data_IF_222951309121
#
_entry.id   IF_222951309121
#
_cell.length_a   1.000
_cell.length_b   1.000
_cell.length_c   1.000
_cell.angle_alpha   90.00
_cell.angle_beta   90.00
_cell.angle_gamma   90.00
#
_symmetry.space_group_name_H-M   'P 1'
#
loop_
_entity.id
_entity.type
_entity.pdbx_description
1 polymer ?
#
# COMPACT_ATOMS: atom_id res chain seq x y z
N UNK A 1 -44.12 -9.52 1.63
CA UNK A 1 -45.04 -8.14 2.53
C UNK A 1 -45.02 -8.28 3.73
N UNK A 2 -45.30 -7.56 4.12
CA UNK A 2 -44.80 -7.36 5.75
C UNK A 2 -43.63 -6.28 6.10
N UNK A 3 -43.31 -5.63 6.88
CA UNK A 3 -42.17 -4.44 6.60
C UNK A 3 -41.38 -4.60 8.08
N UNK A 4 -40.20 -3.79 7.64
CA UNK A 4 -38.99 -3.04 8.84
C UNK A 4 -40.04 -1.85 8.73
N UNK A 5 -40.38 -1.49 10.17
CA UNK A 5 -40.35 0.25 10.44
C UNK A 5 -39.39 0.62 10.68
N UNK A 6 -39.54 2.13 10.63
CA UNK A 6 -38.53 3.09 11.01
C UNK A 6 -39.63 4.04 11.56
N UNK A 7 -39.16 4.76 12.58
CA UNK A 7 -39.37 5.91 13.25
C UNK A 7 -38.35 6.60 14.16
N UNK A 8 -38.19 7.51 14.85
CA UNK A 8 -37.49 8.20 15.63
C UNK A 8 -37.37 8.75 16.80
N UNK A 9 -36.59 9.37 17.55
CA UNK A 9 -36.65 9.67 18.99
C UNK A 9 -35.04 10.88 19.02
N UNK A 10 -35.31 12.28 19.07
CA UNK A 10 -34.42 13.02 19.50
C UNK A 10 -34.11 12.88 21.03
N UNK A 11 -33.06 13.19 21.40
CA UNK A 11 -32.26 13.19 22.84
C UNK A 11 -30.42 13.98 23.06
N UNK A 12 -30.77 15.39 22.98
CA UNK A 12 -29.39 15.72 22.88
C UNK A 12 -28.64 15.58 24.17
N UNK A 13 -27.74 15.75 24.15
CA UNK A 13 -26.43 15.99 25.64
C UNK A 13 -25.02 16.32 24.94
N UNK A 14 -24.84 18.17 25.22
CA UNK A 14 -23.62 18.21 25.19
C UNK A 14 -22.79 18.12 26.22
N UNK A 15 -21.49 17.53 25.55
CA UNK A 15 -20.38 17.65 27.06
C UNK A 15 -18.90 17.92 26.14
N UNK A 16 -18.59 18.67 26.60
CA UNK A 16 -17.34 19.36 25.77
C UNK A 16 -15.85 18.50 26.96
N UNK A 17 -14.64 17.87 25.53
CA UNK A 17 -13.50 17.23 26.38
C UNK A 17 -12.60 18.55 25.38
N UNK A 18 -11.42 19.16 26.46
CA UNK A 18 -11.10 19.56 26.00
C UNK A 18 -9.68 19.15 25.17
N UNK A 19 -9.28 19.39 24.69
CA UNK A 19 -8.08 18.64 24.17
C UNK A 19 -6.77 19.22 23.98
N UNK A 20 -5.78 18.02 25.34
CA UNK A 20 -4.41 18.68 25.41
C UNK A 20 -3.82 18.39 24.66
N UNK A 21 -2.59 19.23 24.19
CA UNK A 21 -1.70 19.30 22.83
C UNK A 21 -0.40 17.97 23.44
N UNK A 22 -0.22 16.94 22.86
CA UNK A 22 0.45 15.98 22.52
C UNK A 22 1.96 16.20 22.60
N UNK A 23 2.74 16.40 23.75
CA UNK A 23 4.26 16.46 24.04
C UNK A 23 5.50 15.38 23.51
N UNK A 24 5.98 15.20 22.58
CA UNK A 24 7.03 14.08 22.02
C UNK A 24 8.41 14.54 22.68
N UNK A 25 8.74 13.25 23.32
CA UNK A 25 10.17 13.27 24.09
C UNK A 25 11.30 13.58 23.54
N UNK A 26 11.99 14.27 23.57
CA UNK A 26 13.14 14.58 23.13
C UNK A 26 14.27 13.62 23.13
N UNK A 27 15.29 13.53 21.93
CA UNK A 27 16.56 12.62 22.22
C UNK A 27 17.63 13.41 22.56
N UNK A 28 17.85 13.14 23.85
CA UNK A 28 19.22 13.48 24.65
C UNK A 28 20.66 12.72 23.55
N UNK A 29 21.12 13.88 23.03
CA UNK A 29 22.66 13.94 22.39
C UNK A 29 23.62 13.91 23.29
N UNK A 30 24.49 13.11 23.52
CA UNK A 30 25.88 13.28 24.66
C UNK A 30 26.34 13.82 23.44
N UNK A 31 27.71 14.77 23.74
CA UNK A 31 28.82 15.36 23.34
C UNK A 31 29.86 14.67 24.10
N UNK A 32 31.22 14.18 23.88
CA UNK A 32 32.26 14.50 24.08
C UNK A 32 33.19 15.28 23.14
N UNK A 33 34.21 15.92 23.67
CA UNK A 33 34.91 17.33 23.06
C UNK A 33 36.02 16.85 22.00
N UNK A 34 36.40 17.34 20.80
CA UNK A 34 37.35 17.08 20.18
C UNK A 34 38.42 18.40 20.48
N UNK A 35 40.11 17.31 21.00
CA UNK A 35 40.96 18.08 20.88
C UNK A 35 41.73 18.31 19.81
N UNK A 36 42.74 19.61 19.57
CA UNK A 36 43.90 19.76 18.04
C UNK A 36 44.73 20.61 18.56
N UNK A 37 45.93 20.92 18.02
CA UNK A 37 46.56 19.85 17.39
C UNK A 37 47.88 20.09 17.55
N UNK A 38 49.28 19.32 17.07
CA UNK A 38 50.72 19.30 16.71
C UNK A 38 51.26 19.27 15.68
N UNK A 39 52.54 18.74 15.02
CA UNK A 39 52.76 19.26 14.04
C UNK A 39 54.23 18.69 13.54
N UNK A 40 54.65 17.91 12.45
CA UNK A 40 55.99 17.23 11.97
C UNK A 40 55.53 17.17 10.00
N UNK A 41 56.05 17.07 9.13
CA UNK A 41 57.26 17.41 8.43
C UNK A 41 58.37 16.11 8.33
N UNK A 42 59.19 16.32 7.85
CA UNK A 42 58.75 16.37 6.44
C UNK A 42 59.48 14.81 5.32
N UNK A 43 59.94 15.23 4.20
CA UNK A 43 61.12 14.76 2.95
C UNK A 43 61.38 12.88 3.04
N UNK A 44 61.95 12.41 2.20
CA UNK A 44 62.03 12.77 0.45
C UNK A 44 62.86 11.68 -0.27
N UNK A 45 62.43 12.03 -1.68
CA UNK A 45 63.20 10.86 -2.96
C UNK A 45 62.82 9.28 -3.02
N UNK A 46 63.46 8.94 -4.03
CA UNK A 46 63.82 9.37 -5.32
C UNK A 46 64.10 8.40 -6.49
N UNK A 47 64.10 8.51 -7.51
CA UNK A 47 65.07 8.24 -8.88
C UNK A 47 64.54 6.70 -9.74
N UNK A 48 64.33 7.13 -11.19
CA UNK A 48 63.93 6.06 -12.39
C UNK A 48 65.33 5.62 -12.16
N UNK A 49 65.51 5.11 -13.71
CA UNK A 49 65.17 4.50 -14.80
C UNK A 49 65.03 3.73 -15.64
N UNK A 50 64.63 3.07 -16.68
CA UNK A 50 64.69 1.65 -17.46
C UNK A 50 64.27 1.01 -19.18
N UNK A 51 64.34 1.95 -20.00
CA UNK A 51 64.40 1.68 -21.24
C UNK A 51 63.30 0.57 -21.84
N UNK A 52 63.32 0.59 -23.30
CA UNK A 52 63.87 1.44 -24.77
C UNK A 52 62.72 0.56 -25.90
N UNK A 53 62.04 1.01 -26.68
CA UNK A 53 61.97 0.45 -27.93
C UNK A 53 60.97 -0.50 -28.67
N UNK A 54 60.98 -1.08 -29.79
CA UNK A 54 60.77 -0.37 -31.08
C UNK A 54 59.65 -1.25 -31.72
N UNK A 55 58.72 -1.34 -33.11
CA UNK A 55 59.10 0.30 -34.21
C UNK A 55 58.46 0.07 -35.24
N UNK A 56 57.68 0.94 -36.77
CA UNK A 56 57.46 0.90 -37.76
C UNK A 56 55.88 0.60 -37.78
N UNK A 57 54.99 0.81 -38.93
CA UNK A 57 55.28 2.07 -39.74
C UNK A 57 54.68 1.76 -40.75
N UNK A 58 53.97 2.93 -41.42
CA UNK A 58 53.60 3.22 -42.87
C UNK A 58 52.27 2.71 -42.97
N UNK A 59 51.68 3.01 -44.53
CA UNK A 59 51.32 4.08 -45.30
C UNK A 59 50.16 4.48 -46.07
N UNK A 60 48.93 5.39 -46.45
CA UNK A 60 49.22 6.73 -46.39
C UNK A 60 48.34 7.83 -47.46
N UNK A 61 48.38 8.96 -47.53
CA UNK A 61 47.47 9.42 -48.28
C UNK A 61 46.32 9.09 -48.24
N UNK A 62 45.43 10.57 -48.97
CA UNK A 62 45.26 11.91 -49.16
C UNK A 62 43.88 12.48 -49.09
N UNK A 63 43.06 13.83 -49.12
CA UNK A 63 43.67 14.80 -48.81
C UNK A 63 42.97 15.72 -47.63
N UNK A 64 43.19 17.01 -47.11
CA UNK A 64 43.35 18.14 -48.18
C UNK A 64 42.11 18.72 -48.96
N UNK A 65 41.47 20.14 -48.39
CA UNK A 65 41.58 21.20 -47.42
C UNK A 65 40.50 22.28 -47.93
N UNK A 66 40.63 23.55 -47.21
CA UNK A 66 41.33 24.02 -46.23
C UNK A 66 41.09 24.13 -44.78
N UNK A 67 41.77 25.45 -43.98
CA UNK A 67 41.26 25.82 -42.22
C UNK A 67 40.85 26.72 -42.81
N UNK A 68 40.30 27.57 -41.52
CA UNK A 68 41.49 28.43 -40.76
C UNK A 68 41.39 28.64 -39.17
N UNK A 69 42.27 28.20 -38.85
CA UNK A 69 42.83 29.66 -37.43
C UNK A 69 42.66 29.38 -36.06
N UNK A 70 43.93 28.86 -35.36
CA UNK A 70 43.93 28.54 -34.31
C UNK A 70 44.89 29.91 -32.88
N UNK A 71 45.15 29.17 -32.10
CA UNK A 71 44.22 28.29 -30.75
C UNK A 71 44.73 29.05 -29.61
N UNK A 72 44.47 29.21 -28.53
CA UNK A 72 44.59 29.02 -27.00
C UNK A 72 44.13 28.10 -26.01
N UNK A 73 44.65 26.84 -25.91
CA UNK A 73 45.15 25.86 -24.73
C UNK A 73 43.97 25.51 -23.64
N UNK A 74 44.11 23.93 -24.00
CA UNK A 74 44.49 23.16 -22.81
C UNK A 74 43.99 23.92 -21.53
N UNK A 75 43.54 22.55 -20.42
CA UNK A 75 43.54 21.16 -20.24
C UNK A 75 42.34 19.87 -20.10
N UNK A 76 42.81 18.77 -19.97
CA UNK A 76 42.26 17.90 -19.63
C UNK A 76 42.94 17.63 -17.84
N UNK A 77 42.12 16.93 -17.33
CA UNK A 77 42.48 16.10 -16.05
C UNK A 77 41.71 15.69 -14.98
N UNK A 78 41.13 14.65 -14.43
CA UNK A 78 40.36 13.70 -13.84
C UNK A 78 40.42 13.56 -12.21
N UNK A 79 39.63 13.61 -11.52
CA UNK A 79 39.50 13.93 -9.93
C UNK A 79 38.43 14.12 -9.35
N UNK A 80 37.90 13.45 -8.33
CA UNK A 80 37.03 13.11 -7.60
C UNK A 80 36.43 13.89 -6.54
N UNK A 81 35.40 14.29 -6.15
CA UNK A 81 34.99 14.29 -4.53
C UNK A 81 34.76 16.15 -4.44
N UNK A 82 33.30 15.85 -4.52
CA UNK A 82 32.44 16.50 -2.90
C UNK A 82 32.48 18.29 -2.60
N UNK A 83 31.14 18.61 -2.28
CA UNK A 83 31.24 19.21 -1.17
C UNK A 83 30.93 21.00 -1.20
N UNK A 84 29.91 21.42 -0.49
CA UNK A 84 29.70 22.95 -0.02
C UNK A 84 29.39 23.78 -1.59
N UNK A 85 27.96 24.22 -1.28
CA UNK A 85 27.17 25.18 -0.98
C UNK A 85 25.53 25.18 -1.05
N UNK A 86 24.93 25.49 0.08
CA UNK A 86 24.45 26.03 0.98
C UNK A 86 24.03 27.22 0.44
N UNK A 87 22.44 27.38 0.31
CA UNK A 87 21.95 28.80 0.14
C UNK A 87 20.97 28.41 1.33
N UNK A 88 20.44 30.14 1.79
CA UNK A 88 19.95 30.45 3.06
C UNK A 88 18.40 29.79 2.96
N UNK A 89 18.07 29.64 4.04
CA UNK A 89 16.63 29.42 4.30
C UNK A 89 16.17 29.94 5.84
N UNK A 90 15.63 31.03 5.11
CA UNK A 90 15.06 32.12 5.86
C UNK A 90 13.74 31.65 5.56
N UNK A 91 12.07 31.88 6.34
CA UNK A 91 10.82 30.99 6.63
C UNK A 91 10.07 32.17 5.51
N UNK A 92 9.27 31.92 5.00
CA UNK A 92 8.28 32.43 4.20
C UNK A 92 6.90 31.97 5.56
N UNK A 93 6.57 32.70 5.35
CA UNK A 93 4.81 32.39 5.89
C UNK A 93 4.01 31.41 5.66
N UNK A 94 3.26 30.73 6.48
CA UNK A 94 2.74 29.07 6.16
C UNK A 94 1.39 29.86 5.64
N UNK A 95 1.09 29.83 4.63
CA UNK A 95 -0.45 29.81 4.25
C UNK A 95 -0.73 28.29 4.31
N UNK A 96 -2.02 27.95 5.36
CA UNK A 96 -2.03 26.79 5.53
C UNK A 96 -3.12 26.00 4.14
N UNK A 97 -2.52 24.96 4.07
CA UNK A 97 -3.26 23.76 3.13
C UNK A 97 -4.97 23.37 3.64
N UNK A 98 -5.55 23.68 3.54
CA UNK A 98 -7.30 23.25 4.25
C UNK A 98 -7.34 22.09 4.17
N UNK A 99 -7.40 21.46 4.94
CA UNK A 99 -8.00 19.45 4.92
C UNK A 99 -8.84 18.99 4.14
N UNK A 100 -8.89 17.67 3.30
CA UNK A 100 -9.17 17.04 2.82
C UNK A 100 -10.96 17.36 2.99
N UNK A 101 -10.99 16.95 4.00
CA UNK A 101 -12.97 17.12 3.83
C UNK A 101 -13.83 18.58 3.57
N UNK A 102 -12.53 19.63 3.83
CA UNK A 102 -13.11 21.01 3.53
C UNK A 102 -13.28 21.22 1.86
N UNK A 103 -12.64 20.38 1.57
CA UNK A 103 -12.29 20.24 -0.11
C UNK A 103 -14.02 19.69 -0.56
N UNK A 104 -14.34 18.58 0.02
CA UNK A 104 -15.36 17.89 -0.40
C UNK A 104 -16.71 18.67 -0.03
N UNK A 105 -16.36 19.07 1.04
CA UNK A 105 -17.74 20.21 1.63
C UNK A 105 -18.16 21.44 0.46
N UNK A 106 -16.62 21.82 0.14
CA UNK A 106 -16.76 22.71 -0.88
C UNK A 106 -17.43 22.74 -1.98
N UNK A 107 -16.90 21.44 -2.70
CA UNK A 107 -17.43 21.16 -3.71
C UNK A 107 -19.16 20.95 -3.59
N UNK A 108 -19.33 19.74 -2.39
CA UNK A 108 -20.74 20.16 -2.51
C UNK A 108 -21.98 21.22 -2.09
N UNK A 109 -21.00 22.32 -1.61
CA UNK A 109 -21.44 23.65 -1.41
C UNK A 109 -21.51 24.16 -2.58
N UNK A 110 -20.70 24.04 -3.84
CA UNK A 110 -20.34 24.69 -4.98
C UNK A 110 -21.45 23.89 -5.87
N UNK A 111 -21.53 22.48 -5.70
CA UNK A 111 -22.22 21.93 -6.32
C UNK A 111 -24.15 22.82 -6.00
N UNK A 112 -24.48 22.40 -4.32
CA UNK A 112 -25.53 22.69 -3.79
C UNK A 112 -25.99 24.48 -4.62
N UNK A 113 -24.58 25.40 -4.72
CA UNK A 113 -25.04 26.55 -5.31
C UNK A 113 -25.06 26.80 -6.71
N UNK A 114 -24.69 25.70 -7.47
CA UNK A 114 -24.62 25.49 -9.05
C UNK A 114 -26.25 25.38 -9.06
N UNK A 115 -26.59 24.25 -8.39
CA UNK A 115 -28.34 23.46 -8.86
C UNK A 115 -29.31 25.05 -8.29
N UNK A 116 -28.62 25.42 -7.48
CA UNK A 116 -29.78 26.96 -6.80
C UNK A 116 -29.51 27.71 -7.72
N UNK A 117 -28.57 27.84 -8.58
CA UNK A 117 -28.22 29.33 -9.29
C UNK A 117 -28.99 28.68 -10.88
N UNK A 118 -28.81 27.10 -11.05
CA UNK A 118 -30.23 26.82 -12.60
C UNK A 118 -31.52 26.70 -12.01
N UNK A 119 -31.72 26.81 -10.71
CA UNK A 119 -33.09 26.51 -10.47
C UNK A 119 -33.74 28.04 -9.89
N UNK A 120 -32.90 28.52 -9.71
CA UNK A 120 -33.01 30.53 -9.78
C UNK A 120 -32.53 30.96 -10.85
N UNK A 121 -32.14 30.46 -12.06
CA UNK A 121 -31.92 30.68 -13.38
C UNK A 121 -33.77 31.44 -14.00
N UNK A 122 -32.99 32.41 -14.49
CA UNK A 122 -34.01 33.46 -14.80
C UNK A 122 -34.90 33.34 -15.77
N UNK A 123 -35.64 32.64 -15.63
CA UNK A 123 -36.52 31.92 -16.89
C UNK A 123 -37.77 31.79 -16.39
N UNK A 124 -38.19 32.81 -15.24
CA UNK A 124 -39.89 33.17 -14.70
C UNK A 124 -39.88 34.40 -15.42
N UNK A 125 -40.82 35.00 -16.18
CA UNK A 125 -41.76 35.88 -16.71
C UNK A 125 -40.85 36.96 -17.91
N UNK A 126 -41.08 36.29 -19.20
CA UNK A 126 -41.05 36.76 -20.23
C UNK A 126 -41.88 36.01 -20.83
N UNK A 127 -42.71 36.58 -21.79
CA UNK A 127 -44.10 35.83 -22.23
C UNK A 127 -43.57 34.92 -23.51
N UNK A 128 -45.24 33.94 -23.50
CA UNK A 128 -46.02 33.58 -24.77
C UNK A 128 -45.45 33.71 -26.39
N UNK A 129 -44.98 32.10 -26.72
CA UNK A 129 -44.56 32.38 -27.95
C UNK A 129 -44.15 31.52 -29.05
N UNK A 130 -43.87 30.15 -28.54
CA UNK A 130 -43.77 29.26 -29.45
C UNK A 130 -43.76 27.29 -28.82
N UNK A 131 -45.08 26.61 -29.20
CA UNK A 131 -44.99 25.56 -28.37
C UNK A 131 -43.68 24.78 -28.97
N UNK A 132 -43.27 24.59 -29.94
CA UNK A 132 -42.19 23.75 -30.60
C UNK A 132 -40.97 23.58 -30.56
N UNK A 133 -40.55 24.78 -29.88
CA UNK A 133 -39.29 25.00 -29.72
C UNK A 133 -38.99 24.66 -28.36
N UNK A 134 -39.47 24.30 -27.16
CA UNK A 134 -39.61 23.89 -26.55
C UNK A 134 -39.34 22.53 -25.93
N UNK A 135 -39.72 21.51 -26.80
CA UNK A 135 -39.19 20.54 -27.08
C UNK A 135 -37.83 20.04 -27.03
N UNK A 136 -37.25 20.71 -28.01
CA UNK A 136 -35.90 21.03 -29.03
C UNK A 136 -34.95 21.37 -27.55
N UNK A 137 -35.29 22.17 -26.70
CA UNK A 137 -34.71 23.02 -25.55
C UNK A 137 -34.43 22.15 -24.60
N UNK A 138 -35.56 21.05 -23.82
CA UNK A 138 -35.63 19.79 -22.99
C UNK A 138 -34.70 18.95 -23.46
N UNK A 139 -34.98 18.59 -24.50
CA UNK A 139 -33.57 17.51 -24.80
C UNK A 139 -32.69 17.70 -25.14
N UNK A 140 -32.13 18.92 -25.49
CA UNK A 140 -30.38 19.67 -25.20
C UNK A 140 -30.32 19.70 -24.06
N UNK A 141 -31.19 20.33 -22.56
CA UNK A 141 -30.52 20.04 -21.62
C UNK A 141 -30.73 18.65 -20.88
N UNK A 142 -31.13 17.78 -21.64
CA UNK A 142 -30.90 15.96 -20.49
C UNK A 142 -29.94 15.84 -21.72
N UNK A 143 -29.04 16.10 -23.05
CA UNK A 143 -27.82 16.21 -23.45
C UNK A 143 -26.75 16.61 -22.74
N UNK A 144 -26.63 17.89 -22.60
CA UNK A 144 -25.76 18.36 -21.85
C UNK A 144 -25.49 17.59 -20.49
N UNK A 145 -27.22 17.19 -19.77
CA UNK A 145 -26.55 17.21 -18.28
C UNK A 145 -26.11 15.41 -18.32
N UNK A 146 -26.42 14.94 -19.65
CA UNK A 146 -25.86 13.23 -19.42
C UNK A 146 -24.45 13.35 -19.77
N UNK A 147 -23.59 14.83 -20.81
CA UNK A 147 -22.35 14.73 -20.83
C UNK A 147 -21.93 15.14 -19.78
N UNK A 148 -22.12 16.21 -18.69
CA UNK A 148 -21.71 16.58 -17.67
C UNK A 148 -21.25 15.56 -16.30
N UNK A 149 -22.15 13.86 -16.33
CA UNK A 149 -22.21 13.07 -15.78
C UNK A 149 -20.96 12.16 -16.04
N UNK A 150 -21.12 12.43 -17.71
CA UNK A 150 -19.89 11.50 -17.80
C UNK A 150 -18.74 11.91 -18.08
N UNK A 151 -18.37 13.24 -17.95
CA UNK A 151 -17.20 14.22 -17.70
C UNK A 151 -16.82 13.84 -15.93
N UNK A 152 -17.76 14.05 -15.37
CA UNK A 152 -17.31 13.73 -13.97
C UNK A 152 -17.00 11.96 -13.60
N UNK A 153 -17.87 11.24 -14.75
CA UNK A 153 -17.43 10.05 -14.00
C UNK A 153 -16.76 9.55 -14.51
N UNK A 154 -16.02 9.68 -15.47
CA UNK A 154 -14.43 9.05 -16.35
C UNK A 154 -12.93 10.30 -15.66
N UNK A 155 -13.25 11.10 -14.97
CA UNK A 155 -12.49 12.04 -14.37
C UNK A 155 -12.42 11.22 -12.91
N UNK A 156 -13.61 11.33 -12.43
CA UNK A 156 -13.32 10.16 -10.99
C UNK A 156 -12.72 8.80 -11.23
N UNK A 157 -13.20 8.07 -12.38
CA UNK A 157 -12.23 6.90 -12.58
C UNK A 157 -10.70 6.94 -12.66
N UNK A 158 -10.24 7.51 -13.43
CA UNK A 158 -9.17 8.70 -13.90
C UNK A 158 -8.45 9.09 -12.73
N UNK A 159 -8.93 9.43 -11.96
CA UNK A 159 -7.92 9.30 -10.02
C UNK A 159 -8.27 8.31 -9.42
N UNK A 160 -8.99 7.52 -9.15
CA UNK A 160 -8.91 5.75 -8.66
C UNK A 160 -8.21 4.93 -9.26
N UNK A 161 -8.30 5.55 -10.80
CA UNK A 161 -6.82 4.41 -11.47
C UNK A 161 -5.48 4.96 -10.88
N UNK A 162 -5.45 6.20 -10.61
CA UNK A 162 -3.76 6.82 -10.81
C UNK A 162 -3.73 6.24 -9.17
N UNK A 163 -4.67 6.23 -8.09
CA UNK A 163 -4.07 5.65 -7.20
C UNK A 163 -4.11 4.23 -6.64
N UNK A 164 -4.89 3.65 -7.35
CA UNK A 164 -4.15 2.16 -7.62
C UNK A 164 -2.89 2.03 -8.20
N UNK A 165 -2.22 2.53 -9.09
CA UNK A 165 -1.43 2.69 -10.05
C UNK A 165 0.05 2.92 -8.82
N UNK A 166 -0.37 3.62 -8.02
CA UNK A 166 0.30 4.61 -6.84
C UNK A 166 1.00 3.46 -5.81
N UNK A 167 -0.50 3.07 -5.42
CA UNK A 167 -0.28 2.44 -4.52
C UNK A 167 -0.09 0.75 -4.80
N UNK A 168 0.15 0.33 -5.55
CA UNK A 168 0.53 -0.93 -6.20
C UNK A 168 2.52 -0.61 -6.21
N UNK A 169 2.56 0.71 -7.16
CA UNK A 169 4.06 0.83 -7.26
C UNK A 169 4.55 0.94 -6.41
N UNK A 170 4.04 1.51 -5.38
CA UNK A 170 4.70 1.88 -3.67
C UNK A 170 4.60 0.50 -3.23
N UNK A 171 3.99 -0.40 -3.31
CA UNK A 171 3.81 -2.03 -2.52
C UNK A 171 4.84 -2.76 -3.49
N UNK A 172 5.29 -2.60 -4.83
CA UNK A 172 6.10 -3.14 -5.41
C UNK A 172 7.70 -2.64 -5.04
N UNK A 173 7.57 -1.32 -4.64
CA UNK A 173 9.02 -0.98 -4.27
C UNK A 173 9.38 -1.04 -2.77
N UNK A 174 8.01 -1.49 -1.94
CA UNK A 174 8.63 -1.83 -0.49
C UNK A 174 8.80 -3.32 -0.80
N UNK A 175 7.99 -4.46 -1.22
CA UNK A 175 7.81 -5.57 -1.26
C UNK A 175 9.86 -6.22 -2.09
N UNK A 176 9.91 -5.40 -3.05
CA UNK A 176 11.41 -5.81 -3.31
C UNK A 176 12.33 -5.91 -2.52
N UNK A 177 12.15 -4.66 -1.62
CA UNK A 177 13.09 -4.37 -0.41
C UNK A 177 12.59 -5.89 0.98
N UNK A 178 11.71 -6.07 0.74
CA UNK A 178 11.21 -7.32 1.42
C UNK A 178 11.93 -8.72 0.97
N UNK A 179 11.87 -9.04 -0.53
CA UNK A 179 12.85 -10.13 -0.98
C UNK A 179 13.95 -10.10 -1.26
N UNK A 180 14.64 -9.06 -1.24
CA UNK A 180 16.63 -8.84 -0.88
C UNK A 180 17.03 -9.41 0.72
N UNK A 181 15.98 -8.57 1.38
CA UNK A 181 16.26 -9.25 3.23
C UNK A 181 15.87 -10.41 3.33
N UNK A 182 14.50 -10.88 2.82
CA UNK A 182 14.70 -12.65 3.09
C UNK A 182 15.20 -13.51 2.11
N UNK A 183 15.56 -13.25 1.15
CA UNK A 183 17.05 -13.86 0.50
C UNK A 183 18.55 -13.66 1.12
N UNK A 184 18.66 -12.69 1.43
CA UNK A 184 20.15 -12.55 2.27
C UNK A 184 19.64 -13.74 3.72
N UNK A 185 18.79 -13.19 4.42
CA UNK A 185 18.31 -14.77 5.65
C UNK A 185 18.24 -15.76 4.92
N UNK A 186 18.07 -16.27 3.72
CA UNK A 186 18.05 -17.40 3.19
C UNK A 186 19.32 -18.24 3.13
N UNK A 187 20.08 -16.96 2.51
CA UNK A 187 21.67 -17.40 1.72
C UNK A 187 22.72 -17.44 3.35
N UNK A 188 21.95 -16.38 4.30
CA UNK A 188 22.91 -16.94 5.69
C UNK A 188 22.65 -17.77 6.17
N UNK A 189 20.90 -18.17 6.51
CA UNK A 189 20.89 -19.94 7.29
C UNK A 189 21.47 -21.35 6.63
N UNK A 190 21.37 -21.03 4.81
CA UNK A 190 22.29 -22.16 3.58
C UNK A 190 23.39 -21.78 4.09
N UNK A 191 24.05 -20.73 4.25
CA UNK A 191 25.55 -21.11 4.66
C UNK A 191 26.18 -21.68 5.35
N UNK A 192 25.21 -21.51 6.90
CA UNK A 192 25.60 -22.24 7.84
C UNK A 192 25.37 -23.85 7.74
N UNK A 193 24.41 -24.07 7.43
CA UNK A 193 24.47 -25.21 7.05
C UNK A 193 25.04 -26.01 6.00
N UNK A 194 25.99 -25.52 5.34
CA UNK A 194 27.00 -25.91 4.52
C UNK A 194 27.86 -26.26 5.03
N UNK A 195 28.62 -25.34 6.27
CA UNK A 195 30.33 -24.68 6.32
C UNK A 195 30.15 -25.92 7.50
N UNK A 196 28.92 -26.88 8.15
CA UNK A 196 29.27 -27.73 8.90
C UNK A 196 30.46 -27.60 10.45
N UNK A 197 29.94 -26.45 10.64
CA UNK A 197 30.62 -25.92 11.75
C UNK A 197 30.31 -26.45 13.12
N UNK A 198 29.60 -27.71 13.76
CA UNK A 198 29.64 -28.36 14.62
C UNK A 198 30.08 -29.59 14.79
N UNK A 199 30.75 -29.57 15.73
CA UNK A 199 31.56 -31.36 16.10
C UNK A 199 30.68 -32.23 16.93
N UNK A 200 29.56 -31.30 16.75
CA UNK A 200 28.71 -32.91 17.15
C UNK A 200 27.28 -32.84 16.67
N UNK A 201 26.87 -33.19 15.84
CA UNK A 201 25.66 -33.63 15.01
C UNK A 201 25.39 -32.65 14.19
N UNK A 202 24.52 -33.08 12.99
CA UNK A 202 23.83 -32.12 11.95
C UNK A 202 22.83 -31.19 12.04
N UNK A 203 21.90 -32.15 12.89
CA UNK A 203 20.76 -31.91 13.14
C UNK A 203 20.21 -29.94 12.67
N UNK A 204 20.98 -29.26 13.46
CA UNK A 204 20.95 -27.71 13.78
C UNK A 204 21.35 -27.17 11.86
N UNK A 205 22.25 -27.58 11.11
CA UNK A 205 23.43 -27.60 9.94
C UNK A 205 22.10 -28.17 9.09
N UNK A 206 21.11 -29.24 8.97
CA UNK A 206 20.05 -29.55 8.38
C UNK A 206 19.07 -28.80 8.60
N UNK A 207 18.11 -28.58 9.47
CA UNK A 207 17.65 -27.39 9.96
C UNK A 207 17.63 -25.95 9.24
N UNK A 208 18.65 -25.21 9.53
CA UNK A 208 19.17 -24.36 8.91
C UNK A 208 19.24 -24.12 7.47
N UNK A 209 19.62 -25.50 6.43
CA UNK A 209 18.90 -25.65 5.25
C UNK A 209 17.99 -25.69 4.82
N UNK A 210 17.03 -26.45 5.81
CA UNK A 210 15.51 -26.73 5.16
C UNK A 210 15.02 -25.17 5.31
N UNK A 211 15.03 -24.22 6.92
CA UNK A 211 14.62 -23.31 6.51
C UNK A 211 14.92 -21.78 5.47
N UNK A 212 16.34 -22.20 5.26
CA UNK A 212 16.73 -21.15 4.19
C UNK A 212 16.55 -21.63 2.64
N UNK A 213 16.42 -22.82 2.34
CA UNK A 213 15.40 -23.48 1.20
C UNK A 213 13.66 -22.99 1.07
N UNK A 214 13.37 -22.93 2.02
CA UNK A 214 11.99 -22.69 1.80
C UNK A 214 11.60 -21.12 1.88
N UNK A 215 12.53 -20.56 2.94
CA UNK A 215 12.85 -18.84 2.77
C UNK A 215 13.14 -18.52 1.24
N UNK A 216 13.93 -19.03 0.70
CA UNK A 216 14.30 -18.86 -0.72
C UNK A 216 12.73 -19.27 -1.99
N UNK A 217 12.07 -19.88 -1.46
CA UNK A 217 11.02 -20.47 -2.46
C UNK A 217 9.68 -19.38 -2.08
N UNK A 218 10.15 -18.82 -0.59
CA UNK A 218 8.71 -18.06 -0.57
C UNK A 218 9.07 -16.57 -1.09
N UNK A 219 10.21 -16.11 -1.08
CA UNK A 219 10.52 -14.82 -1.29
C UNK A 219 11.08 -14.78 -2.86
N UNK A 220 11.13 -15.65 -3.69
CA UNK A 220 10.76 -16.32 -5.33
C UNK A 220 8.98 -15.93 -5.60
N UNK A 221 8.40 -16.77 -4.70
CA UNK A 221 6.97 -16.47 -5.35
C UNK A 221 6.59 -15.38 -4.87
N UNK A 222 7.03 -14.73 -3.66
CA UNK A 222 6.75 -12.90 -3.63
C UNK A 222 7.07 -12.24 -4.95
N UNK A 223 8.30 -12.63 -5.37
CA UNK A 223 8.76 -11.73 -6.42
C UNK A 223 8.37 -12.04 -7.73
N UNK A 224 7.46 -13.35 -7.98
CA UNK A 224 6.43 -13.50 -8.83
C UNK A 224 5.13 -12.49 -8.91
N UNK A 225 4.83 -12.84 -7.39
CA UNK A 225 3.34 -11.70 -7.21
C UNK A 225 3.26 -10.50 -7.63
N UNK A 226 4.97 -9.79 -7.27
CA UNK A 226 5.51 -8.57 -7.39
C UNK A 226 5.18 -8.08 -8.95
N UNK A 227 5.88 -8.76 -9.80
CA UNK A 227 5.79 -8.99 -11.00
C UNK A 227 4.76 -8.95 -11.73
N UNK A 228 3.68 -9.67 -11.21
CA UNK A 228 2.09 -9.74 -11.68
C UNK A 228 2.08 -8.42 -11.44
N UNK A 229 1.78 -7.89 -10.15
CA UNK A 229 1.14 -6.72 -9.73
C UNK A 229 1.48 -5.18 -10.72
N UNK A 230 2.84 -5.38 -11.21
CA UNK A 230 3.19 -4.23 -12.04
C UNK A 230 2.87 -4.89 -13.92
N UNK A 231 2.94 -5.96 -14.31
CA UNK A 231 2.24 -6.00 -15.33
C UNK A 231 1.53 -5.95 -15.78
N UNK A 232 0.47 -7.29 -14.91
CA UNK A 232 -1.03 -7.29 -14.29
C UNK A 232 -1.94 -6.14 -14.08
N UNK A 233 -1.25 -5.38 -13.60
CA UNK A 233 -2.29 -4.50 -13.07
C UNK A 233 -1.63 -3.00 -13.09
N UNK A 234 -0.51 -2.51 -12.54
CA UNK A 234 0.45 -0.79 -12.68
C UNK A 234 0.11 -0.56 -14.32
N UNK A 235 0.84 -1.39 -14.87
CA UNK A 235 0.93 -1.05 -16.09
C UNK A 235 -0.22 -0.94 -17.10
N UNK A 236 -0.98 -1.76 -17.25
CA UNK A 236 -2.48 -1.54 -18.34
C UNK A 236 -3.22 -0.17 -17.49
N UNK A 237 -3.41 0.25 -16.32
CA UNK A 237 -4.04 1.27 -15.32
C UNK A 237 -3.13 2.26 -15.88
N UNK A 238 -1.72 2.47 -16.13
CA UNK A 238 -1.11 3.27 -16.14
C UNK A 238 -1.25 3.99 -17.25
N UNK A 239 -1.15 2.81 -18.65
CA UNK A 239 -1.70 3.13 -19.83
C UNK A 239 -2.82 3.89 -20.19
N UNK A 240 -4.53 3.58 -19.46
CA UNK A 240 -5.61 3.52 -19.68
C UNK A 240 -5.50 5.45 -19.35
N UNK A 241 -4.50 5.65 -18.19
CA UNK A 241 -4.73 6.71 -17.67
C UNK A 241 -4.31 7.75 -18.29
N UNK A 242 -3.04 7.52 -19.22
CA UNK A 242 -2.49 8.24 -19.92
C UNK A 242 -2.94 7.95 -21.85
N UNK A 243 -3.95 6.92 -22.01
CA UNK A 243 -4.47 6.76 -23.03
C UNK A 243 -5.12 7.90 -24.04
N UNK A 244 -4.47 8.29 -25.57
CA UNK A 244 -5.64 8.98 -26.12
C UNK A 244 -7.07 9.11 -26.32
N UNK A 245 -7.52 7.48 -26.86
CA UNK A 245 -9.28 7.68 -26.13
C UNK A 245 -9.48 8.49 -25.22
N UNK A 246 -8.81 9.09 -24.20
CA UNK A 246 -10.04 9.57 -22.77
C UNK A 246 -9.75 11.41 -22.75
N UNK A 247 -8.44 11.32 -23.75
CA UNK A 247 -8.03 13.20 -23.96
C UNK A 247 -9.30 13.60 -25.25
N UNK A 248 -9.10 12.43 -26.32
CA UNK A 248 -9.73 12.55 -27.22
C UNK A 248 -11.33 12.72 -27.13
N UNK A 249 -12.02 12.30 -25.90
CA UNK A 249 -13.12 11.96 -25.81
C UNK A 249 -13.75 13.33 -24.84
N UNK A 250 -12.71 13.92 -24.82
CA UNK A 250 -12.78 15.12 -23.64
C UNK A 250 -12.19 16.48 -24.51
N UNK A 251 -11.46 16.19 -25.59
CA UNK A 251 -11.56 17.41 -26.78
C UNK A 251 -12.90 17.25 -27.23
N UNK A 252 -13.88 16.59 -27.54
CA UNK A 252 -14.80 16.45 -28.01
C UNK A 252 -15.91 16.90 -27.42
N UNK A 253 -16.01 16.96 -25.81
CA UNK A 253 -16.61 17.41 -24.84
C UNK A 253 -16.42 18.88 -24.45
N UNK A 254 -15.43 19.70 -24.63
CA UNK A 254 -14.99 20.51 -24.75
C UNK A 254 -15.29 21.56 -25.83
N UNK A 255 -15.36 20.78 -27.06
CA UNK A 255 -15.91 21.69 -28.38
C UNK A 255 -17.64 21.90 -28.23
N UNK A 256 -17.84 21.06 -27.83
CA UNK A 256 -19.69 20.90 -27.42
C UNK A 256 -19.49 22.26 -26.40
N UNK A 257 -18.96 22.18 -25.13
CA UNK A 257 -19.54 22.82 -24.62
C UNK A 257 -19.34 24.83 -25.10
N UNK A 258 -18.17 24.84 -26.05
CA UNK A 258 -18.08 25.86 -26.69
C UNK A 258 -19.26 26.15 -28.00
N UNK A 259 -19.54 25.54 -28.62
CA UNK A 259 -20.34 25.58 -29.34
C UNK A 259 -21.51 25.91 -28.82
N UNK A 260 -21.67 25.48 -27.68
CA UNK A 260 -23.31 25.54 -26.69
C UNK A 260 -22.90 27.37 -26.40
N UNK A 261 -22.05 27.23 -25.56
CA UNK A 261 -21.81 28.73 -25.41
C UNK A 261 -22.19 29.92 -26.68
N UNK A 262 -21.64 29.52 -28.18
CA UNK A 262 -21.70 30.18 -29.19
C UNK A 262 -23.53 30.66 -29.66
N UNK A 263 -24.38 29.34 -29.62
CA UNK A 263 -25.79 29.12 -29.25
C UNK A 263 -26.26 29.78 -28.51
N UNK A 264 -25.94 30.22 -27.31
CA UNK A 264 -26.58 30.85 -26.17
C UNK A 264 -26.40 32.35 -26.47
N UNK A 265 -25.10 32.50 -27.12
CA UNK A 265 -24.70 34.07 -27.92
C UNK A 265 -25.45 34.27 -28.68
N UNK A 266 -25.77 33.58 -29.40
CA UNK A 266 -26.45 33.81 -30.70
C UNK A 266 -27.87 34.15 -30.79
N UNK A 267 -29.01 33.18 -29.74
CA UNK A 267 -29.71 33.10 -29.25
C UNK A 267 -30.41 34.56 -28.45
N UNK A 268 -29.49 35.06 -27.50
CA UNK A 268 -29.86 36.26 -27.17
C UNK A 268 -29.55 37.18 -28.36
N UNK A 269 -29.05 37.30 -29.17
CA UNK A 269 -28.11 38.22 -30.40
C UNK A 269 -29.75 38.29 -31.12
N UNK A 270 -30.32 37.21 -31.49
CA UNK A 270 -31.66 37.05 -31.78
C UNK A 270 -32.71 37.69 -31.12
N UNK A 271 -33.27 37.02 -29.81
CA UNK A 271 -34.36 37.83 -29.46
C UNK A 271 -34.10 39.52 -29.07
N UNK A 272 -32.72 39.48 -28.97
CA UNK A 272 -32.56 41.22 -29.35
C UNK A 272 -32.81 42.13 -30.32
N UNK A 273 -32.67 41.24 -31.68
CA UNK A 273 -33.12 41.57 -33.27
C UNK A 273 -35.23 41.26 -32.82
N UNK A 274 -35.73 40.57 -32.96
CA UNK A 274 -37.02 40.05 -32.74
C UNK A 274 -37.50 41.25 -31.68
N UNK A 275 -36.82 42.22 -30.39
CA UNK A 275 -38.03 43.13 -29.89
C UNK A 275 -37.41 44.01 -31.09
N UNK A 276 -36.19 44.87 -31.72
CA UNK A 276 -36.27 45.95 -32.33
C UNK A 276 -36.89 45.81 -33.91
N UNK A 277 -37.15 44.61 -34.19
CA UNK A 277 -38.54 44.29 -35.52
C UNK A 277 -39.53 44.39 -34.88
N UNK A 278 -40.13 44.39 -33.98
CA UNK A 278 -41.44 44.74 -32.62
C UNK A 278 -41.51 46.01 -32.94
N UNK A 279 -40.27 47.27 -32.09
CA UNK A 279 -40.02 48.23 -32.18
C UNK A 279 -40.22 49.08 -33.37
N UNK A 280 -39.62 48.41 -34.27
CA UNK A 280 -39.60 48.84 -35.91
C UNK A 280 -39.48 48.64 -37.14
N UNK A 281 -41.43 48.45 -36.67
CA UNK A 281 -42.39 47.20 -37.79
C UNK A 281 -42.58 48.24 -39.06
N UNK A 282 -41.92 47.38 -40.12
CA UNK A 282 -42.03 48.13 -41.42
C UNK A 282 -40.53 48.31 -41.96
N UNK A 283 -39.82 48.07 -41.27
CA UNK A 283 -38.29 48.37 -41.59
C UNK A 283 -37.89 46.93 -42.28
N UNK A 284 -38.28 46.67 -43.49
CA UNK A 284 -37.38 45.46 -44.14
C UNK A 284 -36.05 45.42 -43.64
N UNK A 285 -35.46 45.92 -43.94
CA UNK A 285 -33.74 46.21 -43.70
C UNK A 285 -33.31 45.35 -42.69
N UNK A 286 -34.06 45.25 -41.37
CA UNK A 286 -34.22 44.69 -39.64
C UNK A 286 -35.07 43.63 -40.17
N UNK A 287 -35.56 43.22 -41.07
CA UNK A 287 -35.92 42.11 -40.88
C UNK A 287 -35.18 40.91 -41.68
N UNK A 288 -34.68 41.45 -42.67
CA UNK A 288 -33.61 40.23 -43.38
C UNK A 288 -32.32 40.31 -42.61
N UNK A 289 -32.27 41.25 -41.43
CA UNK A 289 -30.84 40.84 -40.63
C UNK A 289 -31.71 39.91 -39.44
N UNK A 290 -32.53 39.67 -38.95
CA UNK A 290 -33.32 39.04 -38.04
C UNK A 290 -33.21 37.85 -38.79
N UNK A 291 -33.74 37.46 -39.93
CA UNK A 291 -34.05 36.31 -40.70
C UNK A 291 -32.76 35.49 -40.52
N UNK A 292 -31.38 36.09 -40.97
CA UNK A 292 -30.16 35.95 -41.23
C UNK A 292 -29.37 35.45 -39.93
N UNK A 293 -30.04 35.91 -38.94
CA UNK A 293 -29.41 35.45 -37.41
C UNK A 293 -30.23 34.55 -36.92
N UNK A 294 -31.36 34.06 -37.50
CA UNK A 294 -32.09 32.71 -37.13
C UNK A 294 -32.24 31.63 -37.54
N UNK A 295 -31.58 31.90 -39.11
CA UNK A 295 -31.24 31.09 -40.03
C UNK A 295 -29.56 30.62 -39.29
N UNK A 296 -28.48 31.38 -38.50
CA UNK A 296 -27.32 31.16 -37.81
C UNK A 296 -27.57 30.36 -36.52
N UNK A 297 -28.45 30.69 -36.08
CA UNK A 297 -29.18 30.18 -34.65
C UNK A 297 -28.99 29.04 -35.04
N UNK A 298 -30.10 28.25 -35.65
CA UNK A 298 -30.61 27.08 -36.08
C UNK A 298 -29.17 26.00 -36.68
N UNK A 299 -28.28 26.68 -37.65
CA UNK A 299 -27.24 26.05 -38.07
C UNK A 299 -26.13 25.38 -36.90
N UNK A 300 -26.12 26.02 -36.00
CA UNK A 300 -25.29 26.10 -34.61
C UNK A 300 -25.84 25.39 -33.76
N UNK A 301 -27.15 25.43 -33.58
CA UNK A 301 -28.27 24.10 -33.04
C UNK A 301 -28.11 22.60 -33.49
N UNK A 302 -28.03 22.98 -34.65
CA UNK A 302 -27.86 21.91 -35.52
C UNK A 302 -26.32 20.89 -35.66
N UNK A 303 -25.20 21.46 -35.88
CA UNK A 303 -24.15 21.56 -35.45
C UNK A 303 -24.04 20.99 -34.22
N UNK A 304 -24.45 21.97 -33.01
CA UNK A 304 -23.98 21.37 -31.78
C UNK A 304 -24.84 19.66 -31.20
N UNK A 305 -26.00 19.49 -31.64
CA UNK A 305 -26.62 18.15 -31.85
C UNK A 305 -26.20 17.37 -31.75
N UNK A 306 -25.19 17.24 -33.15
CA UNK A 306 -24.39 15.84 -34.04
C UNK A 306 -23.38 16.04 -33.39
N UNK A 307 -22.57 17.09 -32.79
CA UNK A 307 -21.39 17.01 -32.06
C UNK A 307 -21.19 16.80 -30.11
N UNK A 308 -22.56 17.16 -29.87
CA UNK A 308 -23.03 16.27 -28.81
C UNK A 308 -23.29 15.26 -28.87
N UNK A 309 -23.90 14.50 -29.11
CA UNK A 309 -23.76 13.10 -29.73
C UNK A 309 -23.22 12.34 -30.04
N UNK A 310 -21.87 12.88 -30.46
CA UNK A 310 -20.17 12.19 -30.48
C UNK A 310 -19.59 12.50 -29.56
N UNK A 311 -19.79 13.45 -29.09
CA UNK A 311 -19.03 14.00 -27.54
C UNK A 311 -19.56 12.33 -25.88
N UNK A 312 -20.96 12.40 -25.97
CA UNK A 312 -21.66 11.54 -25.54
C UNK A 312 -20.92 10.24 -25.44
N UNK A 313 -21.74 9.86 -27.17
CA UNK A 313 -20.59 8.25 -27.98
C UNK A 313 -19.28 8.02 -26.97
N UNK A 314 -18.62 9.33 -27.89
CA UNK A 314 -16.99 8.45 -27.29
C UNK A 314 -16.46 8.53 -25.71
N UNK A 315 -17.76 9.76 -24.80
CA UNK A 315 -17.25 9.31 -23.34
C UNK A 315 -18.05 8.63 -22.78
N UNK A 316 -19.04 7.81 -23.53
CA UNK A 316 -19.44 6.46 -22.94
C UNK A 316 -18.56 5.39 -22.91
N UNK A 317 -18.23 5.34 -23.97
CA UNK A 317 -17.11 4.39 -24.83
C UNK A 317 -16.36 4.41 -23.78
N UNK A 318 -15.43 5.46 -23.45
CA UNK A 318 -14.19 5.88 -22.64
C UNK A 318 -15.26 5.55 -20.96
N UNK A 319 -15.63 5.58 -20.00
CA UNK A 319 -16.39 5.03 -19.07
C UNK A 319 -16.36 3.69 -18.86
N UNK A 320 -17.28 2.94 -20.24
CA UNK A 320 -17.37 1.37 -20.30
C UNK A 320 -16.08 0.64 -20.12
N UNK A 321 -15.28 1.30 -20.91
CA UNK A 321 -13.34 0.96 -20.94
C UNK A 321 -13.06 0.98 -19.68
N UNK A 322 -13.08 2.14 -18.71
CA UNK A 322 -12.52 2.57 -17.45
C UNK A 322 -12.91 1.48 -16.48
N UNK A 323 -14.22 1.49 -16.18
CA UNK A 323 -14.96 0.58 -15.52
C UNK A 323 -14.57 -1.20 -15.60
N UNK A 324 -15.08 -1.50 -17.16
CA UNK A 324 -14.66 -2.70 -17.27
C UNK A 324 -12.78 -3.06 -16.94
N UNK A 325 -12.09 -2.32 -17.73
CA UNK A 325 -10.53 -2.35 -17.08
C UNK A 325 -10.23 -2.04 -15.47
N UNK A 326 -10.40 -1.26 -14.98
CA UNK A 326 -10.04 -1.13 -13.65
C UNK A 326 -10.86 -2.51 -12.59
N UNK A 327 -12.10 -2.88 -13.20
CA UNK A 327 -12.67 -4.25 -12.37
C UNK A 327 -11.54 -5.69 -12.45
N UNK A 328 -11.10 -5.68 -13.92
CA UNK A 328 -10.34 -6.74 -14.19
C UNK A 328 -9.06 -6.57 -13.62
N UNK A 329 -8.14 -5.59 -13.53
CA UNK A 329 -7.17 -5.19 -12.76
C UNK A 329 -6.90 -4.74 -11.16
N UNK A 330 -8.52 -4.70 -10.48
CA UNK A 330 -8.49 -5.43 -9.54
C UNK A 330 -8.86 -7.08 -8.96
N UNK A 331 -9.30 -7.70 -10.23
CA UNK A 331 -9.48 -9.04 -9.55
C UNK A 331 -7.76 -9.56 -10.29
N UNK A 332 -7.29 -8.92 -10.66
CA UNK A 332 -6.21 -9.25 -11.53
C UNK A 332 -5.24 -9.62 -9.95
N UNK A 333 -5.26 -8.26 -8.99
CA UNK A 333 -4.55 -8.36 -7.78
C UNK A 333 -5.36 -9.07 -6.99
N UNK A 334 -5.96 -9.49 -6.70
CA UNK A 334 -6.46 -10.09 -5.71
C UNK A 334 -5.83 -11.44 -6.24
N UNK A 335 -6.20 -12.29 -7.61
CA UNK A 335 -6.01 -13.32 -7.61
C UNK A 335 -4.30 -14.02 -7.94
N UNK A 336 -3.15 -12.86 -8.12
CA UNK A 336 -1.71 -12.77 -7.81
C UNK A 336 -1.67 -12.97 -6.25
N UNK A 337 -1.83 -12.11 -5.48
CA UNK A 337 -1.84 -12.32 -3.61
C UNK A 337 -2.42 -13.51 -3.15
N UNK A 338 -4.04 -13.88 -3.35
CA UNK A 338 -4.32 -15.58 -3.23
C UNK A 338 -3.10 -16.35 -4.01
N UNK A 339 -2.92 -16.28 -4.77
CA UNK A 339 -1.67 -17.35 -5.66
C UNK A 339 -0.55 -17.23 -4.61
N UNK A 340 0.05 -16.04 -4.60
CA UNK A 340 1.41 -16.16 -3.76
C UNK A 340 1.00 -16.58 -2.73
N UNK A 341 -0.25 -16.42 -1.63
CA UNK A 341 -0.24 -17.11 -0.02
C UNK A 341 -0.57 -18.28 -0.38
N UNK A 342 -1.26 -19.28 -1.01
CA UNK A 342 -1.32 -20.63 -1.02
C UNK A 342 -0.23 -21.43 -1.82
N UNK A 343 0.76 -19.98 -2.24
CA UNK A 343 2.27 -21.23 -2.56
C UNK A 343 2.88 -20.81 -1.17
N UNK A 344 2.85 -19.79 -0.75
CA UNK A 344 3.68 -19.82 1.06
C UNK A 344 3.17 -21.14 1.49
N UNK A 345 1.65 -21.32 1.97
CA UNK A 345 1.32 -21.80 2.65
C UNK A 345 1.88 -23.49 2.54
N UNK A 346 1.71 -23.77 0.97
CA UNK A 346 2.16 -25.34 0.21
C UNK A 346 3.89 -25.65 0.81
N UNK A 347 4.67 -23.76 1.13
CA UNK A 347 6.26 -24.18 1.59
C UNK A 347 6.38 -24.55 2.87
N UNK A 348 5.22 -23.76 3.33
CA UNK A 348 5.68 -24.13 4.94
C UNK A 348 4.96 -25.10 5.81
N UNK A 349 3.91 -25.96 5.31
CA UNK A 349 3.48 -27.06 5.31
C UNK A 349 4.67 -27.86 5.21
N UNK A 350 5.26 -27.92 4.18
CA UNK A 350 6.42 -28.98 4.33
C UNK A 350 7.76 -28.86 4.68
N UNK A 351 7.58 -27.50 5.10
CA UNK A 351 9.25 -26.98 5.79
C UNK A 351 8.68 -27.56 7.58
N UNK A 352 7.41 -27.38 7.43
CA UNK A 352 7.19 -28.39 9.27
C UNK A 352 7.11 -29.52 9.21
N UNK A 353 7.08 -30.39 8.07
CA UNK A 353 7.15 -31.74 8.31
C UNK A 353 9.25 -32.02 8.40
N UNK A 354 9.83 -31.53 7.54
CA UNK A 354 11.41 -31.59 7.46
C UNK A 354 11.89 -31.03 8.84
N UNK A 355 11.16 -30.05 9.48
CA UNK A 355 11.97 -29.42 10.94
C UNK A 355 11.29 -30.61 11.63
N UNK A 356 10.19 -31.09 11.89
CA UNK A 356 9.51 -31.99 13.05
C UNK A 356 9.94 -33.30 13.02
N UNK A 357 10.60 -33.73 11.66
CA UNK A 357 11.10 -34.92 10.82
C UNK A 357 12.87 -34.78 11.99
N UNK A 358 13.75 -33.25 11.72
CA UNK A 358 14.72 -33.49 12.69
C UNK A 358 14.51 -33.07 13.93
N UNK A 359 13.29 -32.63 14.60
CA UNK A 359 13.61 -32.52 15.79
C UNK A 359 13.04 -33.76 16.40
N UNK A 360 12.68 -34.77 16.27
CA UNK A 360 12.09 -36.16 16.25
C UNK A 360 13.77 -37.18 16.81
N UNK A 361 14.70 -36.38 16.08
CA UNK A 361 16.17 -36.68 15.77
C UNK A 361 16.93 -36.98 17.00
N UNK A 362 16.37 -35.74 17.65
CA UNK A 362 17.27 -34.93 18.79
C UNK A 362 16.26 -35.76 20.39
N UNK A 363 14.87 -35.77 19.57
CA UNK A 363 13.86 -36.46 21.09
C UNK A 363 14.39 -38.33 21.14
N UNK A 364 14.66 -38.86 20.14
CA UNK A 364 14.82 -40.12 19.95
C UNK A 364 15.95 -40.55 21.33
N UNK A 365 15.61 -41.38 22.05
CA UNK A 365 16.57 -41.87 23.19
C UNK A 365 18.06 -42.80 22.52
N UNK A 366 19.29 -42.25 22.83
CA UNK A 366 20.77 -42.89 22.38
C UNK A 366 20.39 -44.36 22.35
N UNK A 367 19.99 -44.96 21.41
CA UNK A 367 20.58 -46.20 21.24
C UNK A 367 21.88 -46.91 21.93
N UNK A 368 21.43 -47.58 22.65
CA UNK A 368 22.87 -47.93 23.22
C UNK A 368 23.65 -48.60 22.48
N UNK A 369 24.91 -48.27 22.10
CA UNK A 369 26.22 -48.63 21.16
C UNK A 369 26.65 -49.90 21.59
N UNK A 370 26.34 -51.02 20.57
CA UNK A 370 26.85 -52.57 20.53
C UNK A 370 27.90 -52.68 20.82
N UNK A 371 28.36 -52.31 22.21
CA UNK A 371 29.83 -52.34 21.94
C UNK A 371 29.90 -53.73 22.82
N UNK A 372 31.09 -53.96 21.94
CA UNK A 372 31.05 -56.32 22.64
C UNK A 372 31.60 -56.23 24.40
N UNK A 373 30.72 -55.79 25.23
CA UNK A 373 31.02 -56.45 26.83
C UNK A 373 30.17 -57.35 26.69
N UNK A 374 30.66 -58.62 26.30
CA UNK A 374 29.92 -59.81 27.46
C UNK A 374 29.86 -60.09 28.85
N UNK A 375 28.74 -60.13 29.68
CA UNK A 375 28.45 -59.71 30.96
C UNK A 375 29.15 -61.13 30.92
N UNK A 376 29.84 -61.58 32.64
CA UNK A 376 30.10 -62.77 33.29
C UNK A 376 28.34 -63.31 33.61
N UNK A 377 28.57 -64.67 33.86
CA UNK A 377 27.51 -65.47 34.44
C UNK A 377 26.91 -64.88 36.20
N UNK A 378 26.10 -65.08 36.60
CA UNK A 378 25.91 -64.99 38.07
C UNK A 378 25.62 -66.09 38.55
N UNK A 379 25.78 -66.34 39.70
CA UNK A 379 26.20 -67.58 40.53
C UNK A 379 24.63 -68.15 40.94
N UNK A 380 24.38 -69.11 41.56
CA UNK A 380 22.93 -69.34 41.50
C UNK A 380 22.60 -69.26 42.87
N UNK A 381 21.46 -68.90 43.40
CA UNK A 381 21.06 -69.08 44.81
C UNK A 381 19.40 -68.63 44.62
N UNK A 382 18.51 -68.64 45.55
CA UNK A 382 17.90 -70.25 45.61
C UNK A 382 16.15 -69.55 46.49
N UNK A 383 15.11 -70.40 46.11
CA UNK A 383 14.15 -70.24 46.16
C UNK A 383 13.72 -68.87 46.53
N UNK A 384 12.11 -68.56 45.99
CA UNK A 384 11.25 -69.23 45.87
C UNK A 384 10.63 -68.60 47.11
N UNK A 385 9.07 -67.29 47.40
CA UNK A 385 8.16 -67.39 46.62
C UNK A 385 6.75 -66.12 46.65
N UNK A 386 6.49 -66.14 45.94
CA UNK A 386 4.69 -65.51 46.12
C UNK A 386 4.61 -63.95 45.60
N UNK A 387 3.60 -63.84 45.20
CA UNK A 387 2.59 -62.55 45.23
C UNK A 387 2.99 -61.08 44.44
N UNK A 388 2.43 -61.35 43.31
CA UNK A 388 2.14 -60.11 42.60
C UNK A 388 1.74 -59.06 42.87
N UNK A 389 1.47 -57.41 42.89
CA UNK A 389 0.81 -56.51 42.16
C UNK A 389 1.28 -55.35 42.22
N UNK A 390 0.74 -54.30 40.94
CA UNK A 390 1.07 -53.29 40.89
C UNK A 390 2.34 -52.54 40.03
N UNK A 391 2.45 -51.77 38.92
CA UNK A 391 2.95 -50.95 38.57
C UNK A 391 2.51 -50.11 37.59
N UNK A 392 2.54 -48.91 37.45
CA UNK A 392 1.38 -47.75 36.40
C UNK A 392 1.86 -47.62 35.60
N UNK A 393 1.47 -47.33 34.04
CA UNK A 393 2.00 -47.00 33.28
C UNK A 393 1.08 -45.39 33.00
N UNK A 394 2.00 -44.76 32.87
CA UNK A 394 0.74 -43.10 32.54
C UNK A 394 2.00 -42.70 31.58
N UNK A 395 1.96 -42.11 30.07
CA UNK A 395 2.50 -41.92 29.01
C UNK A 395 1.97 -40.22 29.53
N UNK A 396 3.39 -39.07 29.53
CA UNK A 396 3.29 -37.74 29.99
C UNK A 396 3.03 -37.10 28.61
N UNK A 397 2.12 -36.18 28.39
CA UNK A 397 1.83 -36.00 26.70
C UNK A 397 1.83 -34.35 26.64
N UNK A 398 2.25 -33.41 26.74
CA UNK A 398 2.68 -31.97 26.83
C UNK A 398 1.86 -31.49 25.51
N UNK A 399 0.91 -31.22 25.52
CA UNK A 399 -0.43 -30.61 24.67
C UNK A 399 0.06 -29.09 24.87
N UNK A 400 0.70 -28.47 23.34
CA UNK A 400 0.45 -27.43 23.07
C UNK A 400 -1.01 -26.49 23.40
N UNK A 401 -1.21 -25.57 23.52
CA UNK A 401 -2.57 -24.46 24.00
C UNK A 401 -2.71 -23.52 23.52
N UNK A 402 -4.25 -23.02 22.81
CA UNK A 402 -4.03 -22.06 22.40
C UNK A 402 -4.23 -21.45 23.44
N UNK A 403 -3.51 -20.13 23.26
CA UNK A 403 -3.42 -19.13 24.63
C UNK A 403 -4.89 -18.35 24.87
N UNK A 404 -5.28 -18.44 26.48
CA UNK A 404 -6.67 -18.46 27.05
C UNK A 404 -6.30 -17.27 28.01
N UNK A 405 -7.72 -16.73 28.12
CA UNK A 405 -7.58 -16.00 29.07
C UNK A 405 -8.13 -16.59 30.57
N UNK A 406 -7.57 -16.14 31.61
CA UNK A 406 -8.29 -16.64 32.99
C UNK A 406 -8.69 -15.56 34.01
N UNK A 407 -9.25 -15.65 34.75
CA UNK A 407 -9.35 -15.20 36.60
C UNK A 407 -8.80 -15.94 37.89
N UNK A 408 -7.54 -15.25 38.53
CA UNK A 408 -7.38 -16.08 39.30
C UNK A 408 -8.72 -15.94 40.69
N UNK A 409 -8.60 -17.47 41.06
CA UNK A 409 -9.63 -17.70 41.95
C UNK A 409 -8.98 -17.30 43.59
N UNK A 410 -7.65 -17.53 43.70
CA UNK A 410 -7.19 -17.57 44.95
C UNK A 410 -5.73 -16.25 44.84
N UNK A 411 -5.53 -15.93 45.88
CA UNK A 411 -3.87 -15.40 45.75
C UNK A 411 -2.88 -16.41 45.95
N UNK A 412 -1.89 -16.09 45.22
CA UNK A 412 -0.38 -16.77 44.81
C UNK A 412 0.47 -15.97 45.08
N UNK A 413 1.64 -16.77 45.79
CA UNK A 413 2.73 -15.55 46.10
C UNK A 413 4.53 -16.52 45.68
N UNK A 414 4.42 -15.90 45.20
CA UNK A 414 6.01 -16.38 44.57
C UNK A 414 7.04 -16.50 45.30
N UNK A 415 7.30 -17.68 45.85
CA UNK A 415 9.18 -18.36 46.30
C UNK A 415 9.96 -17.92 45.27
N UNK A 416 10.16 -17.91 44.13
CA UNK A 416 11.09 -18.11 43.15
C UNK A 416 10.87 -16.53 42.24
N UNK A 417 12.01 -16.50 41.67
CA UNK A 417 12.05 -15.63 40.64
C UNK A 417 11.57 -15.87 39.30
N UNK A 418 10.98 -17.10 39.03
CA UNK A 418 10.61 -17.91 37.77
C UNK A 418 9.00 -17.62 38.54
N UNK A 419 8.48 -17.22 39.24
CA UNK A 419 7.19 -17.74 39.70
C UNK A 419 6.21 -16.52 39.17
N UNK A 420 5.10 -16.22 39.68
CA UNK A 420 4.18 -14.80 39.35
C UNK A 420 3.00 -14.54 40.64
N UNK A 421 3.55 -14.07 41.11
CA UNK A 421 2.28 -13.17 41.94
C UNK A 421 1.24 -12.75 41.67
N UNK A 422 0.17 -13.68 41.99
CA UNK A 422 -1.44 -13.48 41.66
C UNK A 422 -2.08 -12.64 42.91
N UNK A 423 -2.99 -12.25 42.80
CA UNK A 423 -4.34 -11.93 43.67
C UNK A 423 -5.47 -12.33 43.53
N UNK A 424 -6.25 -13.09 43.99
CA UNK A 424 -7.70 -13.19 43.70
C UNK A 424 -8.31 -12.12 43.01
N UNK A 425 -9.07 -12.41 41.62
CA UNK A 425 -9.30 -11.35 40.73
C UNK A 425 -8.97 -11.10 39.52
N UNK A 426 -7.70 -11.49 40.00
CA UNK A 426 -6.35 -11.16 39.04
C UNK A 426 -6.84 -11.69 37.59
N UNK A 427 -6.39 -10.60 36.20
CA UNK A 427 -6.53 -11.58 34.99
C UNK A 427 -5.04 -11.65 34.54
N UNK A 428 -5.05 -13.21 33.90
CA UNK A 428 -4.17 -13.66 33.76
C UNK A 428 -3.92 -14.16 32.18
N UNK A 429 -2.81 -13.77 31.55
CA UNK A 429 -2.91 -14.75 29.79
C UNK A 429 -2.65 -16.31 30.03
N UNK A 430 -2.76 -17.05 30.33
CA UNK A 430 -2.21 -18.54 30.41
C UNK A 430 -1.90 -18.99 28.47
N UNK A 431 -0.38 -19.17 28.69
CA UNK A 431 0.57 -19.40 27.77
C UNK A 431 0.51 -20.77 27.55
N UNK A 432 0.65 -21.58 28.46
CA UNK A 432 0.83 -23.27 28.49
C UNK A 432 0.33 -23.98 29.73
N UNK A 433 -0.10 -24.93 30.31
CA UNK A 433 -0.34 -25.47 31.01
C UNK A 433 1.14 -26.79 30.57
N UNK A 434 1.48 -27.07 31.66
CA UNK A 434 2.28 -28.36 32.32
C UNK A 434 1.38 -29.72 32.75
N UNK A 435 1.94 -30.62 32.20
CA UNK A 435 1.32 -32.13 32.88
C UNK A 435 1.24 -32.10 34.68
N UNK A 436 2.45 -31.44 35.39
CA UNK A 436 2.46 -31.43 36.83
C UNK A 436 1.38 -30.55 37.51
N UNK A 437 0.51 -29.89 37.02
CA UNK A 437 -0.25 -29.09 37.21
C UNK A 437 -0.19 -27.39 37.41
N UNK A 438 1.07 -26.90 36.85
CA UNK A 438 1.48 -25.79 36.47
C UNK A 438 0.87 -24.93 35.52
N UNK A 439 0.66 -24.08 35.20
CA UNK A 439 0.77 -22.86 34.00
C UNK A 439 1.59 -21.77 34.16
N UNK A 440 1.94 -21.54 32.90
CA UNK A 440 3.00 -20.51 32.47
C UNK A 440 1.93 -19.54 32.32
N UNK A 441 1.96 -18.16 32.18
CA UNK A 441 1.49 -17.00 31.90
C UNK A 441 1.77 -15.52 32.50
N UNK A 442 1.13 -14.75 32.61
CA UNK A 442 1.38 -12.86 32.21
C UNK A 442 0.33 -12.51 32.85
N UNK A 443 0.92 -11.47 33.84
CA UNK A 443 -0.28 -10.18 34.42
C UNK A 443 0.49 -9.21 34.88
N UNK A 444 -0.16 -7.98 34.68
CA UNK A 444 0.25 -6.91 34.75
C UNK A 444 1.80 -6.39 34.61
N UNK A 445 2.27 -6.99 33.23
CA UNK A 445 3.60 -6.79 32.98
C UNK A 445 4.65 -7.72 33.23
N UNK A 446 4.00 -8.73 33.87
CA UNK A 446 4.81 -9.77 34.78
C UNK A 446 4.70 -11.06 34.17
N UNK A 447 5.90 -11.89 33.71
CA UNK A 447 5.78 -13.59 33.72
C UNK A 447 6.01 -14.55 34.17
N UNK A 448 5.54 -15.91 34.57
CA UNK A 448 5.47 -16.36 35.25
C UNK A 448 5.18 -17.74 35.47
N UNK A 449 5.09 -18.31 35.97
CA UNK A 449 4.61 -19.84 36.81
C UNK A 449 3.98 -19.85 37.83
N UNK A 450 2.58 -20.32 38.27
CA UNK A 450 1.70 -20.64 39.25
C UNK A 450 0.75 -21.77 38.86
N UNK A 451 0.05 -22.30 39.86
CA UNK A 451 -1.18 -23.32 39.89
C UNK A 451 -1.59 -23.21 38.81
N UNK A 452 -1.67 -23.79 38.05
CA UNK A 452 -2.94 -23.82 37.05
C UNK A 452 -4.55 -23.89 37.70
N UNK A 453 -4.30 -24.86 38.69
CA UNK A 453 -5.85 -24.75 39.63
C UNK A 453 -6.60 -24.03 40.55
N UNK A 454 -5.15 -22.18 40.47
CA UNK A 454 -5.77 -21.27 40.99
C UNK A 454 -6.49 -20.76 39.98
N UNK A 455 -6.90 -20.75 38.11
CA UNK A 455 -7.31 -20.20 37.63
C UNK A 455 -8.29 -20.54 36.68
N UNK A 456 -9.40 -19.87 36.56
CA UNK A 456 -10.75 -20.17 36.16
C UNK A 456 -10.81 -19.40 34.65
N UNK A 457 -11.13 -20.32 33.59
CA UNK A 457 -10.58 -19.58 32.30
C UNK A 457 -12.34 -19.14 31.89
N UNK A 458 -11.68 -17.62 31.46
CA UNK A 458 -13.01 -16.56 30.62
C UNK A 458 -12.69 -16.51 29.87
N UNK A 459 -13.66 -16.57 29.23
CA UNK A 459 -14.28 -16.64 27.35
C UNK A 459 -14.19 -14.98 27.17
N UNK A 460 -14.72 -13.73 28.03
CA UNK A 460 -14.80 -12.83 28.03
C UNK A 460 -14.67 -12.15 29.36
N UNK A 461 -13.35 -10.73 29.49
CA UNK A 461 -13.50 -10.16 30.57
C UNK A 461 -13.99 -8.36 29.86
N UNK A 462 -14.29 -7.40 30.79
CA UNK A 462 -14.55 -6.08 30.58
C UNK A 462 -12.69 -5.86 30.14
N UNK A 463 -13.01 -4.61 29.64
CA UNK A 463 -11.82 -4.17 28.91
C UNK A 463 -11.69 -3.30 29.86
N UNK A 464 -12.01 -2.96 30.77
CA UNK A 464 -11.46 -1.77 32.43
C UNK A 464 -11.28 -2.64 33.55
N UNK A 465 -10.99 -4.15 32.78
CA UNK A 465 -10.38 -5.16 34.16
C UNK A 465 -9.02 -5.54 33.34
N UNK A 466 -8.35 -5.24 31.69
CA UNK A 466 -7.52 -5.76 31.08
C UNK A 466 -6.46 -4.72 32.01
N UNK A 467 -5.12 -5.23 32.32
CA UNK A 467 -3.85 -4.41 32.93
C UNK A 467 -3.47 -4.10 31.31
N UNK A 468 -2.69 -2.61 31.28
CA UNK A 468 -1.29 -2.88 30.46
C UNK A 468 -0.68 -4.25 30.40
N UNK A 469 -0.54 -4.43 28.98
CA UNK A 469 0.04 -5.53 28.29
C UNK A 469 1.27 -5.22 27.58
N UNK A 470 2.37 -5.04 27.80
CA UNK A 470 3.67 -4.70 27.11
C UNK A 470 4.83 -5.52 26.85
#
# INVERSE_FOLDING_TARGET
PLPFQYSPADGATETARHAVPFQRPGWLAVKEPCGTPTTAKASEEGSHPGRRRHARGGRGRREEGPDPGPPRRRRRLRARAADWFVFDSSPLPLLARPPAHTMEALWKQASRLKEQVARQGVFKQFGYGNSDNAFTDESEVKLHQRLEKLYLSTRAAKHFQRDIVRGVEGYIVTGSKQVEIGNKLSDDSQKYGVENTCTSGDTLSRAATYFGKARSLIERERGNMLKAFGTQVAEPLRAMVMGAPLEDARHLAQRYDRMRQEAEAQAVEVSRRQNRVRESAGNGDMISKLEASEYKLEELKSSMVGLGKEAIAAMSAVEAQQQRLTLQRLIALVEAERAYHQKVLEILDQLEEEMVSERQKIEAPPTPAADNYMPPPPPPSYDDVNGAFASTSVNDSVKSVEFFLGEALDSFKAESEFELNLSAGDIVIVRKISSNGWAEGECKGQAGWFPHAYIERRERVLASKVPHIF
#
